data_IF_422285026185
#
_entry.id   IF_422285026185
#
_cell.length_a   1.000
_cell.length_b   1.000
_cell.length_c   1.000
_cell.angle_alpha   90.00
_cell.angle_beta   90.00
_cell.angle_gamma   90.00
#
_symmetry.space_group_name_H-M   'P 1'
#
loop_
_entity.id
_entity.type
_entity.pdbx_description
1 polymer ?
#
# COMPACT_ATOMS: atom_id res chain seq x y z
N UNK A 1 1.74 59.03 19.78
CA UNK A 1 2.19 58.36 18.28
C UNK A 1 2.50 56.87 18.25
N UNK A 2 1.47 56.01 18.95
CA UNK A 2 1.52 54.84 19.37
C UNK A 2 0.58 53.82 18.85
N UNK A 3 -0.51 54.40 18.52
CA UNK A 3 -1.57 53.30 18.11
C UNK A 3 -1.68 52.82 16.96
N UNK A 4 -0.51 53.25 16.20
CA UNK A 4 -0.07 52.78 14.63
C UNK A 4 0.93 51.41 14.75
N UNK A 5 1.64 51.36 15.62
CA UNK A 5 2.65 50.24 15.83
C UNK A 5 1.94 49.24 16.11
N UNK A 6 1.14 49.15 17.18
CA UNK A 6 -0.15 47.89 17.32
C UNK A 6 -0.86 47.29 16.26
N UNK A 7 -1.23 48.18 15.61
CA UNK A 7 -2.21 47.65 14.47
C UNK A 7 -1.24 47.11 13.44
N UNK A 8 -0.30 47.71 12.85
CA UNK A 8 1.29 46.78 12.02
C UNK A 8 1.56 45.66 12.70
N UNK A 9 1.87 45.25 13.85
CA UNK A 9 1.78 44.14 14.92
C UNK A 9 0.88 43.15 14.19
N UNK A 10 -0.50 43.46 14.82
CA UNK A 10 -1.25 42.44 14.25
C UNK A 10 -1.67 41.80 13.33
N UNK A 11 -1.01 42.78 12.42
CA UNK A 11 -1.78 42.89 10.79
C UNK A 11 -0.81 42.01 10.63
N UNK A 12 0.72 42.28 11.09
CA UNK A 12 1.57 41.19 10.62
C UNK A 12 1.65 39.81 11.23
N UNK A 13 1.40 39.47 12.53
CA UNK A 13 1.10 38.47 13.29
C UNK A 13 -0.37 37.43 12.50
N UNK A 14 -1.27 37.88 12.13
CA UNK A 14 -2.74 37.68 11.44
C UNK A 14 -1.82 37.32 9.72
N UNK A 15 -0.93 37.97 9.15
CA UNK A 15 -0.41 37.34 8.09
C UNK A 15 0.41 36.34 7.85
N UNK A 16 1.41 36.07 9.10
CA UNK A 16 2.29 34.75 9.21
C UNK A 16 1.13 33.85 10.01
N UNK A 17 -0.05 33.60 10.48
CA UNK A 17 -0.94 32.70 10.79
C UNK A 17 -1.57 32.45 9.64
N UNK A 18 -1.86 32.36 8.45
CA UNK A 18 -2.83 32.89 7.27
C UNK A 18 -2.43 32.09 6.19
N UNK A 19 -0.45 32.17 6.18
CA UNK A 19 0.10 31.16 5.58
C UNK A 19 0.53 29.87 6.34
N UNK A 20 0.23 29.30 7.47
CA UNK A 20 0.04 28.49 8.03
C UNK A 20 -0.90 26.99 7.34
N UNK A 21 -1.76 27.68 6.89
CA UNK A 21 -2.96 26.98 6.68
C UNK A 21 -3.17 26.72 5.13
N UNK A 22 -1.92 26.59 4.49
CA UNK A 22 -2.18 26.04 3.26
C UNK A 22 -0.64 25.28 2.47
N UNK A 23 -1.33 23.51 3.13
CA UNK A 23 -0.20 22.56 2.62
C UNK A 23 -1.14 21.37 3.12
N UNK A 24 -2.46 21.40 3.46
CA UNK A 24 -3.15 19.96 3.46
C UNK A 24 -4.22 19.98 2.47
N UNK A 25 -3.88 20.05 0.72
CA UNK A 25 -4.56 19.46 0.07
C UNK A 25 -4.50 17.84 0.18
N UNK A 26 -5.78 17.62 0.55
CA UNK A 26 -6.14 16.07 0.71
C UNK A 26 -6.28 15.17 -1.04
N UNK A 27 -5.49 14.98 -1.27
CA UNK A 27 -5.50 14.49 -2.46
C UNK A 27 -6.38 13.41 -2.02
N UNK A 28 -7.82 13.61 -2.27
CA UNK A 28 -9.07 12.80 -2.39
C UNK A 28 -8.79 12.07 -3.74
N UNK A 29 -7.90 11.05 -3.70
CA UNK A 29 -7.91 9.29 -4.39
C UNK A 29 -9.42 9.33 -4.21
N UNK A 30 -10.23 9.87 -5.18
CA UNK A 30 -11.49 9.21 -4.92
C UNK A 30 -11.14 7.58 -5.44
N UNK A 31 -11.49 6.88 -3.85
CA UNK A 31 -11.09 5.21 -4.37
C UNK A 31 -12.50 4.96 -5.59
N UNK A 32 -12.25 4.16 -6.22
CA UNK A 32 -12.88 3.70 -7.59
C UNK A 32 -13.89 2.65 -6.62
N UNK A 33 -15.00 2.44 -6.44
CA UNK A 33 -16.39 2.12 -5.59
C UNK A 33 -15.84 0.64 -6.27
N UNK A 34 -15.36 0.35 -7.31
CA UNK A 34 -15.75 -0.91 -7.83
C UNK A 34 -13.96 -1.69 -7.39
N UNK A 35 -12.84 -1.04 -7.26
CA UNK A 35 -11.51 -1.51 -6.59
C UNK A 35 -11.94 -2.39 -5.73
N UNK A 36 -12.73 -2.52 -4.76
CA UNK A 36 -13.07 -3.71 -3.81
C UNK A 36 -13.81 -4.46 -3.65
N UNK A 37 -14.69 -4.68 -5.09
CA UNK A 37 -16.02 -5.17 -5.89
C UNK A 37 -15.53 -6.15 -5.04
N UNK A 38 -14.54 -7.55 -4.89
CA UNK A 38 -14.21 -9.00 -4.66
C UNK A 38 -13.58 -8.76 -3.47
N UNK A 39 -13.43 -8.18 -2.29
CA UNK A 39 -13.06 -8.09 -0.98
C UNK A 39 -14.35 -9.22 -0.37
N UNK A 40 -13.81 -9.81 0.66
CA UNK A 40 -13.92 -10.64 1.29
C UNK A 40 -13.46 -10.33 2.99
N UNK A 41 -14.51 -10.11 3.74
CA UNK A 41 -14.50 -9.59 5.39
C UNK A 41 -15.15 -10.82 5.82
N UNK A 42 -13.58 -11.23 6.49
CA UNK A 42 -13.28 -12.00 7.93
C UNK A 42 -13.64 -13.60 7.49
N UNK A 43 -12.39 -13.22 6.29
CA UNK A 43 -11.71 -14.82 6.06
C UNK A 43 -10.28 -14.41 5.47
N UNK A 44 -9.57 -15.13 5.30
CA UNK A 44 -8.00 -14.71 4.42
C UNK A 44 -7.81 -16.40 3.69
N UNK A 45 -6.56 -16.13 2.74
CA UNK A 45 -6.38 -17.42 2.38
C UNK A 45 -5.16 -18.15 3.56
N UNK A 46 -5.23 -19.39 3.13
CA UNK A 46 -4.30 -20.12 3.89
C UNK A 46 -3.50 -20.55 3.42
N UNK A 47 -2.98 -20.31 1.96
CA UNK A 47 -1.93 -20.12 0.73
C UNK A 47 -0.68 -19.51 1.74
N UNK A 48 0.45 -19.95 1.30
CA UNK A 48 1.75 -19.28 2.01
C UNK A 48 1.91 -18.14 0.89
N UNK A 49 2.07 -17.20 2.24
CA UNK A 49 2.34 -15.78 0.97
C UNK A 49 3.69 -15.65 0.79
N UNK A 50 3.79 -15.07 -0.17
CA UNK A 50 5.15 -14.80 -1.45
C UNK A 50 5.45 -13.32 -0.33
N UNK A 51 4.85 -12.92 0.49
CA UNK A 51 5.50 -11.80 0.90
C UNK A 51 4.44 -11.59 2.22
N UNK A 52 5.33 -10.84 3.35
CA UNK A 52 4.49 -10.97 4.14
C UNK A 52 5.13 -9.22 5.50
N UNK A 53 4.88 -8.19 5.67
CA UNK A 53 5.14 -7.04 5.84
C UNK A 53 3.95 -6.37 6.68
N UNK A 54 4.78 -5.01 7.50
CA UNK A 54 3.87 -4.28 7.99
C UNK A 54 2.89 -3.14 7.29
N UNK A 55 1.63 -3.28 7.17
CA UNK A 55 1.34 -1.89 6.01
C UNK A 55 1.20 -0.79 6.81
N UNK A 56 1.13 0.23 6.13
CA UNK A 56 0.55 1.63 7.01
C UNK A 56 -1.38 1.77 6.96
N UNK A 57 -1.98 0.56 6.04
CA UNK A 57 -3.25 0.37 6.02
C UNK A 57 -3.41 -0.52 4.93
N UNK A 58 -4.79 -1.01 5.02
CA UNK A 58 -5.41 -1.70 3.70
C UNK A 58 -5.07 -1.48 2.01
N UNK A 59 -5.08 -0.16 2.49
CA UNK A 59 -5.09 0.57 0.45
C UNK A 59 -3.43 0.60 0.54
N UNK A 60 -2.70 0.77 1.30
CA UNK A 60 -0.88 0.74 1.19
C UNK A 60 -0.68 -1.00 0.46
N UNK A 61 -1.39 -2.06 1.44
CA UNK A 61 -1.71 -3.39 1.57
C UNK A 61 -1.65 -3.93 -0.14
N UNK A 62 -3.17 -2.93 -0.70
CA UNK A 62 -3.46 -3.13 -1.65
C UNK A 62 -2.86 -2.85 -2.91
N UNK A 63 -2.34 -1.89 -2.69
CA UNK A 63 -1.53 -0.97 -3.71
C UNK A 63 -0.26 -1.80 -3.58
N UNK A 64 0.46 -1.83 -3.13
CA UNK A 64 2.13 -2.64 -3.05
C UNK A 64 1.50 -4.20 -4.00
N UNK A 65 0.38 -4.96 -3.55
CA UNK A 65 0.21 -6.09 -4.79
C UNK A 65 0.06 -5.79 -5.73
N UNK A 66 -0.70 -4.36 -6.31
CA UNK A 66 -0.44 -4.09 -7.60
C UNK A 66 1.01 -3.52 -8.27
N UNK A 67 1.92 -3.46 -7.85
CA UNK A 67 3.36 -3.13 -8.13
C UNK A 67 4.04 -4.24 -8.47
N UNK A 68 3.98 -6.01 -7.85
CA UNK A 68 4.55 -6.95 -8.10
C UNK A 68 3.77 -7.70 -8.93
N UNK A 69 4.92 -7.76 -10.20
CA UNK A 69 4.02 -8.71 -11.28
C UNK A 69 3.78 -10.17 -11.05
N UNK A 70 3.94 -10.71 -9.48
CA UNK A 70 3.71 -11.88 -9.33
C UNK A 70 2.56 -11.98 -8.38
N UNK A 71 2.14 -10.78 -8.15
CA UNK A 71 0.53 -10.81 -6.73
C UNK A 71 -0.62 -10.91 -7.41
N UNK A 72 -1.65 -11.37 -7.20
CA UNK A 72 -2.52 -11.61 -7.72
C UNK A 72 -3.59 -11.78 -6.54
N UNK A 73 -3.60 -11.96 -5.20
CA UNK A 73 -4.58 -11.59 -4.07
C UNK A 73 -3.66 -10.90 -2.52
N UNK A 74 -4.41 -10.95 -1.77
CA UNK A 74 -3.74 -10.11 -0.63
C UNK A 74 -4.88 -10.59 0.67
N UNK A 75 -4.42 -10.46 1.60
CA UNK A 75 -4.95 -10.90 3.18
C UNK A 75 -4.09 -9.37 3.42
N UNK A 76 -4.96 -8.75 4.12
CA UNK A 76 -4.88 -7.66 5.26
C UNK A 76 -5.74 -7.72 6.89
N UNK A 77 -4.93 -8.24 7.52
CA UNK A 77 -5.06 -8.06 8.98
C UNK A 77 -5.57 -7.04 9.82
N UNK A 78 -6.80 -6.58 10.35
CA UNK A 78 -7.10 -5.23 10.61
C UNK A 78 -6.41 -4.30 11.45
N UNK A 79 -6.50 -5.87 12.58
CA UNK A 79 -5.88 -5.50 14.00
C UNK A 79 -4.52 -5.53 14.16
N UNK A 80 -3.24 -6.39 13.35
CA UNK A 80 -2.17 -6.29 13.91
C UNK A 80 -1.54 -5.36 12.31
N UNK A 81 -2.80 -5.03 11.22
CA UNK A 81 -2.15 -4.32 10.03
C UNK A 81 -1.16 -4.68 9.34
N UNK A 82 -0.62 -5.79 9.61
CA UNK A 82 -0.13 -7.61 8.60
C UNK A 82 -0.48 -7.34 7.45
N UNK A 83 0.10 -7.16 6.27
CA UNK A 83 -0.26 -7.19 4.67
C UNK A 83 0.64 -8.72 3.88
N UNK A 84 -0.30 -9.33 4.08
CA UNK A 84 0.25 -10.62 3.43
C UNK A 84 0.11 -10.56 1.78
N UNK A 85 0.74 -10.78 0.68
CA UNK A 85 0.85 -11.32 -1.13
C UNK A 85 1.05 -12.39 -1.29
N UNK A 86 0.01 -12.81 -1.73
CA UNK A 86 -0.22 -14.20 -2.54
C UNK A 86 0.09 -14.32 -4.07
N UNK A 87 0.51 -14.84 -4.59
CA UNK A 87 0.93 -15.56 -6.04
C UNK A 87 -0.49 -16.56 -6.50
N UNK A 88 -1.67 -16.56 -5.87
CA UNK A 88 -2.51 -16.93 -6.54
C UNK A 88 -3.75 -16.07 -6.19
N UNK A 89 -4.95 -15.87 -7.07
CA UNK A 89 -6.47 -15.25 -6.61
C UNK A 89 -7.03 -16.04 -5.87
N UNK A 90 -7.21 -17.35 -6.06
CA UNK A 90 -7.79 -18.38 -5.15
C UNK A 90 -7.38 -19.81 -4.67
N UNK A 91 -7.65 -20.28 -3.36
CA UNK A 91 -7.11 -20.77 -2.61
C UNK A 91 -8.56 -21.43 -1.61
N UNK A 92 -7.59 -22.16 -0.35
CA UNK A 92 -8.16 -22.76 0.73
C UNK A 92 -8.55 -21.41 1.83
N UNK A 93 -9.55 -20.99 1.93
CA UNK A 93 -10.17 -19.81 2.94
C UNK A 93 -10.43 -20.28 4.43
N UNK A 94 -9.90 -19.72 5.16
CA UNK A 94 -9.99 -19.65 6.86
C UNK A 94 -11.03 -18.29 7.13
N UNK A 95 -11.39 -18.65 8.21
CA UNK A 95 -12.35 -17.86 8.98
C UNK A 95 -11.10 -17.22 9.59
N UNK A 96 -10.96 -15.64 9.36
CA UNK A 96 -10.82 -14.85 10.52
C UNK A 96 -11.52 -13.47 10.64
N UNK A 97 -11.87 -12.85 11.35
CA UNK A 97 -12.62 -11.92 11.66
C UNK A 97 -11.63 -10.63 12.03
N UNK A 98 -10.18 -10.37 11.61
CA UNK A 98 -9.56 -9.34 11.78
C UNK A 98 -8.90 -9.28 10.12
N UNK A 99 -9.26 -10.57 9.38
CA UNK A 99 -8.98 -10.49 7.86
C UNK A 99 -9.67 -9.95 6.27
N UNK A 100 -9.09 -9.22 5.98
CA UNK A 100 -9.98 -8.47 4.95
C UNK A 100 -9.13 -9.47 3.70
N UNK A 101 -9.43 -10.56 2.63
CA UNK A 101 -9.24 -11.40 1.69
C UNK A 101 -9.83 -9.82 0.10
N UNK A 102 -8.79 -9.76 -0.77
CA UNK A 102 -9.12 -9.06 -2.12
C UNK A 102 -8.09 -9.67 -2.94
N UNK A 103 -9.44 -10.53 -4.17
CA UNK A 103 -8.24 -10.81 -5.03
C UNK A 103 -8.45 -9.71 -6.27
N UNK A 104 -6.94 -9.54 -6.86
CA UNK A 104 -6.60 -8.37 -7.84
C UNK A 104 -7.19 -9.13 -9.29
N UNK A 105 -7.81 -7.86 -9.01
CA UNK A 105 -8.56 -8.14 -10.70
C UNK A 105 -7.55 -6.85 -11.38
N UNK A 106 -7.13 -7.57 -12.73
CA UNK A 106 -6.14 -7.28 -13.80
C UNK A 106 -6.87 -5.47 -14.06
N UNK A 107 -7.84 -5.03 -13.96
CA UNK A 107 -7.77 -3.51 -14.15
C UNK A 107 -8.11 -2.45 -13.16
N UNK A 108 -7.75 -2.76 -12.03
CA UNK A 108 -8.13 -2.01 -10.80
C UNK A 108 -7.03 -0.77 -10.54
N UNK A 109 -7.39 0.45 -10.57
CA UNK A 109 -7.06 2.03 -10.57
C UNK A 109 -6.32 2.64 -10.87
N UNK A 110 -6.38 3.79 -10.67
CA UNK A 110 -5.31 4.85 -10.68
C UNK A 110 -4.59 4.94 -9.87
N UNK A 111 -4.63 4.80 -8.80
CA UNK A 111 -3.42 4.07 -7.73
C UNK A 111 -2.18 3.80 -8.32
N UNK A 112 -2.00 3.27 -8.59
CA UNK A 112 -0.62 2.53 -9.18
C UNK A 112 -0.55 3.33 -10.35
N UNK A 113 -1.32 4.86 -11.00
CA UNK A 113 0.16 5.77 -11.48
C UNK A 113 0.17 5.08 -12.91
N UNK A 114 1.59 4.86 -13.21
CA UNK A 114 2.20 4.75 -14.63
C UNK A 114 2.52 3.23 -14.01
N UNK A 115 2.30 2.79 -13.28
CA UNK A 115 2.55 1.08 -12.80
C UNK A 115 1.16 0.02 -13.20
N UNK A 116 0.26 0.81 -13.27
CA UNK A 116 -1.18 0.22 -13.48
C UNK A 116 -1.88 -0.97 -14.38
N UNK A 117 -0.55 -0.91 -15.75
CA UNK A 117 -0.70 -1.79 -16.57
C UNK A 117 1.11 -2.29 -16.94
N UNK A 118 1.71 -2.54 -16.05
CA UNK A 118 3.48 -2.38 -16.18
C UNK A 118 3.20 -3.97 -16.50
N UNK A 119 4.45 -4.17 -17.69
CA UNK A 119 4.80 -5.19 -18.43
C UNK A 119 5.75 -5.89 -17.30
N UNK A 120 6.34 -5.89 -16.08
CA UNK A 120 7.43 -6.53 -15.68
C UNK A 120 6.79 -8.10 -15.56
N UNK A 121 8.14 -8.70 -15.77
CA UNK A 121 8.58 -10.01 -15.57
C UNK A 121 7.89 -10.30 -14.08
N UNK A 122 7.87 -11.52 -14.29
CA UNK A 122 7.89 -12.32 -12.45
C UNK A 122 9.25 -12.16 -12.08
N UNK A 123 8.90 -11.78 -10.64
CA UNK A 123 9.90 -11.83 -9.31
C UNK A 123 10.46 -10.45 -9.58
N UNK A 124 9.56 -9.68 -10.72
CA UNK A 124 9.93 -7.82 -10.09
C UNK A 124 8.62 -7.00 -9.53
N UNK A 125 9.44 -5.90 -9.03
CA UNK A 125 8.71 -5.11 -8.77
C UNK A 125 8.39 -3.88 -9.72
N UNK A 126 7.36 -3.09 -10.22
CA UNK A 126 7.07 -1.86 -10.95
C UNK A 126 7.31 -0.44 -9.39
N UNK A 127 8.81 0.09 -10.10
CA UNK A 127 8.80 1.39 -9.34
C UNK A 127 8.44 2.83 -10.57
N UNK A 128 8.04 3.67 -9.73
CA UNK A 128 7.90 4.83 -10.41
C UNK A 128 9.01 5.67 -10.83
N UNK A 129 9.29 6.32 -11.82
CA UNK A 129 10.82 6.65 -11.84
C UNK A 129 10.13 8.25 -12.57
N UNK A 130 9.04 9.19 -12.05
CA UNK A 130 8.94 10.06 -12.77
C UNK A 130 7.38 10.06 -13.13
N UNK A 131 7.62 10.20 -15.02
CA UNK A 131 6.45 9.86 -16.07
C UNK A 131 6.51 8.44 -16.40
N UNK A 132 7.74 7.51 -16.06
CA UNK A 132 8.31 6.37 -16.54
C UNK A 132 7.99 5.39 -15.51
N UNK A 133 8.24 4.12 -15.79
CA UNK A 133 8.08 3.01 -14.68
C UNK A 133 9.37 2.13 -14.92
N UNK A 134 10.44 1.88 -13.80
CA UNK A 134 11.29 0.30 -13.96
C UNK A 134 10.63 -0.66 -13.25
N UNK A 135 11.29 -2.15 -13.74
CA UNK A 135 10.99 -3.35 -13.02
C UNK A 135 12.58 -3.19 -12.50
N UNK A 136 12.27 -3.54 -10.95
CA UNK A 136 13.30 -3.90 -10.26
C UNK A 136 13.14 -5.28 -9.68
N UNK A 137 13.85 -6.24 -9.79
CA UNK A 137 13.94 -7.17 -9.66
C UNK A 137 14.33 -7.57 -7.69
N UNK A 138 13.26 -8.18 -7.49
CA UNK A 138 13.24 -8.73 -5.96
C UNK A 138 13.45 -10.19 -5.65
N UNK A 139 14.28 -10.08 -5.06
CA UNK A 139 14.67 -11.47 -4.11
C UNK A 139 13.76 -12.46 -3.30
N UNK A 140 12.62 -12.75 -3.62
CA UNK A 140 11.86 -13.07 -2.74
C UNK A 140 12.23 -14.08 -2.15
N UNK A 141 12.93 -15.15 -2.38
CA UNK A 141 13.70 -16.08 -1.73
C UNK A 141 14.67 -16.01 -0.87
N UNK A 142 14.06 -15.68 0.47
CA UNK A 142 14.94 -15.81 1.93
C UNK A 142 15.37 -17.05 1.77
N UNK A 143 16.64 -17.58 1.45
CA UNK A 143 17.36 -18.63 2.00
C UNK A 143 17.00 -18.97 3.15
N UNK A 144 16.47 -20.12 3.75
CA UNK A 144 16.58 -20.29 4.83
C UNK A 144 18.32 -20.61 5.31
N UNK A 145 19.01 -19.59 6.12
CA UNK A 145 20.33 -20.45 6.53
C UNK A 145 20.04 -21.32 7.17
N UNK A 146 20.41 -22.79 6.91
CA UNK A 146 20.47 -23.88 8.13
C UNK A 146 20.86 -23.47 9.21
N UNK A 147 20.42 -23.07 10.10
CA UNK A 147 21.59 -22.62 11.34
C UNK A 147 21.63 -24.16 11.68
N UNK A 148 22.63 -24.35 12.03
CA UNK A 148 23.36 -25.68 12.08
C UNK A 148 23.09 -26.58 13.34
N UNK A 149 22.39 -27.62 13.56
CA UNK A 149 21.70 -28.68 14.30
C UNK A 149 23.20 -29.61 14.23
N UNK A 150 24.49 -28.92 14.83
CA UNK A 150 25.42 -29.64 15.63
C UNK A 150 24.92 -30.39 16.85
N UNK A 151 24.35 -31.53 16.96
CA UNK A 151 24.20 -32.90 17.67
C UNK A 151 24.72 -33.89 17.41
N UNK A 152 25.38 -34.48 17.47
CA UNK A 152 26.13 -35.71 17.85
C UNK A 152 27.61 -36.31 18.05
#
# INVERSE_FOLDING_TARGET
MELKNWVFALVMAISLYTNLIIGVAASEMCLDPNLLKNKIIGSGLTNTPFLVYQSNGFMDCYRQCGLYALCYSVNFNTVTLQCELHDVAHGNMQKNSDTIFVAMEISSAGILGVCKNHGCPVNTKCEVNGPRYTCVEVSICKAISQDDEDDD
#
